data_IF_574908516981
#
_entry.id   IF_574908516981
#
_cell.length_a   1.000
_cell.length_b   1.000
_cell.length_c   1.000
_cell.angle_alpha   90.00
_cell.angle_beta   90.00
_cell.angle_gamma   90.00
#
_symmetry.space_group_name_H-M   'P 1'
#
loop_
_entity.id
_entity.type
_entity.pdbx_description
1 polymer ?
#
# COMPACT_ATOMS: atom_id res chain seq x y z
N UNK A 1 -3.68 7.11 -10.98
CA UNK A 1 -2.42 7.26 -11.25
C UNK A 1 -1.95 6.01 -11.84
N UNK A 2 -1.20 6.38 -12.79
CA UNK A 2 -0.32 5.21 -13.61
C UNK A 2 0.85 4.87 -12.87
N UNK A 3 1.29 4.09 -12.07
CA UNK A 3 2.33 3.80 -11.48
C UNK A 3 4.01 4.31 -12.16
N UNK A 4 3.48 4.10 -13.63
CA UNK A 4 4.79 4.54 -14.13
C UNK A 4 5.74 5.61 -14.11
N UNK A 5 5.32 6.41 -13.59
CA UNK A 5 6.22 7.57 -13.00
C UNK A 5 5.69 8.06 -11.18
N UNK A 6 6.49 7.34 -10.50
CA UNK A 6 6.40 7.28 -9.17
C UNK A 6 7.50 9.06 -8.83
N UNK A 7 6.85 9.80 -8.60
CA UNK A 7 7.45 11.07 -7.97
C UNK A 7 8.59 10.95 -7.25
N UNK A 8 10.16 11.44 -7.14
CA UNK A 8 11.23 10.96 -7.16
C UNK A 8 10.99 11.47 -5.41
N UNK A 9 10.06 12.12 -5.28
CA UNK A 9 10.14 13.01 -3.83
C UNK A 9 8.95 11.65 -2.73
N UNK A 10 8.32 10.99 -3.68
CA UNK A 10 7.51 9.90 -3.09
C UNK A 10 8.47 8.94 -2.70
N UNK A 11 8.95 8.27 -3.87
CA UNK A 11 10.11 7.86 -3.56
C UNK A 11 11.16 7.84 -2.23
N UNK A 12 11.61 8.92 -2.08
CA UNK A 12 12.42 8.86 -0.86
C UNK A 12 11.76 9.35 0.16
N UNK A 13 10.36 9.71 0.17
CA UNK A 13 9.44 9.74 1.44
C UNK A 13 9.12 8.24 1.96
N UNK A 14 9.13 7.20 0.87
CA UNK A 14 9.30 6.00 1.47
C UNK A 14 9.98 5.37 2.61
N UNK A 15 11.37 5.87 2.13
CA UNK A 15 12.19 5.51 3.30
C UNK A 15 12.23 5.95 5.08
N UNK A 16 11.65 7.13 4.91
CA UNK A 16 11.84 7.99 6.37
C UNK A 16 10.49 7.90 6.71
N UNK A 17 9.14 8.22 6.19
CA UNK A 17 7.78 8.76 6.74
C UNK A 17 7.70 7.32 7.26
N UNK A 18 6.75 7.85 8.38
CA UNK A 18 5.61 6.30 9.10
C UNK A 18 4.81 6.12 7.91
N UNK A 19 3.79 4.92 8.13
CA UNK A 19 3.12 4.44 7.44
C UNK A 19 1.85 5.09 7.24
N UNK A 20 1.12 6.16 8.19
CA UNK A 20 0.29 7.14 8.59
C UNK A 20 0.18 8.10 7.79
N UNK A 21 1.66 8.67 7.57
CA UNK A 21 1.97 10.08 7.28
C UNK A 21 2.14 9.70 5.66
N UNK A 22 2.41 8.85 5.24
CA UNK A 22 2.48 8.23 3.77
C UNK A 22 1.08 7.94 3.09
N UNK A 23 0.39 7.48 3.84
CA UNK A 23 -1.34 7.35 3.68
C UNK A 23 -1.66 8.47 3.48
N UNK A 24 -1.74 9.64 4.37
CA UNK A 24 -2.20 11.46 4.35
C UNK A 24 -1.86 11.70 3.41
N UNK A 25 -0.46 11.55 2.68
CA UNK A 25 -0.09 11.97 2.17
C UNK A 25 -0.39 11.69 0.40
N UNK A 26 -1.35 10.41 0.25
CA UNK A 26 -1.42 9.67 -0.96
C UNK A 26 -3.16 10.43 -0.77
N UNK A 27 -3.59 10.22 0.32
CA UNK A 27 -4.96 10.71 0.37
C UNK A 27 -5.69 12.35 0.23
N UNK A 28 -4.52 13.24 0.69
CA UNK A 28 -4.30 13.69 0.54
C UNK A 28 -5.62 14.65 1.59
N UNK A 29 -5.96 13.70 2.37
CA UNK A 29 -6.75 14.52 3.77
C UNK A 29 -6.58 13.83 4.89
N UNK A 30 -7.47 14.02 5.85
CA UNK A 30 -6.76 13.42 7.21
C UNK A 30 -7.62 12.10 6.95
N UNK A 31 -6.63 10.68 7.55
CA UNK A 31 -7.34 9.49 7.82
C UNK A 31 -8.68 9.31 7.91
N UNK A 32 -9.47 8.47 7.83
CA UNK A 32 -11.00 8.18 8.38
C UNK A 32 -10.52 6.83 8.87
N UNK A 33 -11.72 6.63 9.81
CA UNK A 33 -11.75 5.53 11.01
C UNK A 33 -11.24 4.40 10.31
N UNK A 34 -11.56 4.25 9.45
CA UNK A 34 -11.76 2.85 8.32
C UNK A 34 -9.93 2.50 7.82
N UNK A 35 -9.18 3.79 7.07
CA UNK A 35 -8.31 4.13 7.02
C UNK A 35 -6.99 3.74 7.91
N UNK A 36 -7.41 4.20 9.35
CA UNK A 36 -6.54 4.02 10.78
C UNK A 36 -6.77 2.64 10.75
N UNK A 37 -7.74 1.78 10.98
CA UNK A 37 -7.85 0.71 11.40
C UNK A 37 -7.17 -0.33 10.38
N UNK A 38 -7.26 -0.13 9.28
CA UNK A 38 -6.38 -0.63 8.01
C UNK A 38 -4.73 -0.45 8.66
N UNK A 39 -4.56 0.29 8.31
CA UNK A 39 -3.17 0.99 8.71
C UNK A 39 -2.55 -0.20 9.87
N UNK A 40 -3.32 0.38 11.00
CA UNK A 40 -3.01 -0.47 12.07
C UNK A 40 -2.75 -2.06 11.98
N UNK A 41 -3.30 -2.39 11.40
CA UNK A 41 -3.62 -3.77 11.14
C UNK A 41 -1.58 -4.16 10.42
N UNK A 42 -0.85 -3.05 9.29
CA UNK A 42 0.30 -2.99 9.15
C UNK A 42 1.40 -3.24 9.97
N UNK A 43 1.24 -2.17 10.56
CA UNK A 43 2.10 -1.46 11.30
C UNK A 43 2.99 -2.65 12.63
N UNK A 44 2.06 -3.27 13.00
CA UNK A 44 2.15 -4.53 14.03
C UNK A 44 3.26 -6.16 13.13
N UNK A 45 3.02 -5.74 11.69
CA UNK A 45 3.73 -6.50 10.38
C UNK A 45 5.70 -5.88 10.42
N UNK A 46 6.34 -6.84 9.77
CA UNK A 46 7.93 -6.22 10.11
C UNK A 46 8.80 -7.45 9.31
N UNK A 47 7.80 -8.02 8.23
CA UNK A 47 8.12 -8.76 7.31
C UNK A 47 8.70 -8.30 5.84
N UNK A 48 8.22 -7.53 5.57
CA UNK A 48 8.67 -6.11 4.84
C UNK A 48 9.27 -5.20 5.52
N UNK A 49 10.30 -4.35 4.52
CA UNK A 49 11.35 -3.82 4.49
C UNK A 49 10.39 -2.06 4.97
N UNK A 50 10.48 -1.08 5.57
CA UNK A 50 9.55 -0.16 5.89
C UNK A 50 9.21 0.49 3.99
N UNK A 51 10.34 0.97 3.48
CA UNK A 51 9.92 1.50 1.98
C UNK A 51 9.24 0.37 1.02
N UNK A 52 9.26 -0.52 1.16
CA UNK A 52 8.82 -1.84 0.13
C UNK A 52 6.91 -1.35 1.14
N UNK A 53 6.69 -1.46 2.60
CA UNK A 53 5.67 -1.58 3.29
C UNK A 53 5.06 0.20 2.74
N UNK A 54 5.77 1.27 2.80
CA UNK A 54 5.16 2.49 2.37
C UNK A 54 4.90 2.10 1.01
N UNK A 55 5.57 1.59 -0.29
CA UNK A 55 5.27 1.62 -1.76
C UNK A 55 3.73 1.11 -1.88
N UNK A 56 4.00 0.01 -0.87
CA UNK A 56 2.71 -0.96 -0.52
C UNK A 56 1.12 0.03 -0.27
N UNK A 57 1.51 1.10 0.78
CA UNK A 57 0.31 1.63 0.81
C UNK A 57 -0.23 2.80 0.09
N UNK A 58 0.63 3.21 -0.42
CA UNK A 58 1.02 4.48 -1.74
C UNK A 58 -0.31 3.85 -2.48
N UNK A 59 0.28 2.57 -3.24
CA UNK A 59 -0.67 1.83 -4.34
C UNK A 59 -1.70 1.39 -4.06
N UNK A 60 -1.99 1.01 -2.01
CA UNK A 60 -3.25 0.39 -1.72
C UNK A 60 -4.54 1.60 -2.29
N UNK A 61 -3.74 2.68 -1.54
CA UNK A 61 -4.67 4.03 -1.25
C UNK A 61 -5.06 4.95 -2.26
N UNK A 62 -4.03 4.23 -3.33
CA UNK A 62 -3.80 5.16 -4.87
C UNK A 62 -5.09 4.66 -5.42
N UNK A 63 -5.44 3.34 -5.57
CA UNK A 63 -6.64 2.24 -6.41
C UNK A 63 -8.05 2.80 -5.28
N UNK A 64 -8.06 2.86 -4.34
CA UNK A 64 -9.32 2.65 -4.00
C UNK A 64 -9.38 4.31 -3.15
N UNK A 65 -9.05 5.06 -3.74
CA UNK A 65 -8.64 6.64 -3.38
C UNK A 65 -10.63 6.91 -3.67
N UNK A 66 -11.06 7.34 -2.72
CA UNK A 66 -12.28 7.73 -2.84
C UNK A 66 -13.46 6.68 -2.87
N UNK A 67 -13.12 5.59 -2.40
CA UNK A 67 -13.87 3.95 -2.34
C UNK A 67 -14.36 3.56 -1.21
N UNK A 68 -15.23 2.63 -1.10
CA UNK A 68 -14.96 1.85 0.17
C UNK A 68 -14.41 0.76 -0.33
N UNK A 69 -13.70 0.56 0.90
CA UNK A 69 -12.74 -1.24 0.76
C UNK A 69 -13.11 -2.03 1.95
N UNK A 70 -12.34 -2.99 1.92
CA UNK A 70 -12.80 -4.21 3.29
C UNK A 70 -11.36 -3.51 4.01
N UNK A 71 -11.43 -3.29 5.10
CA UNK A 71 -10.73 -3.43 6.43
C UNK A 71 -9.42 -4.20 6.06
N UNK A 72 -9.62 -5.09 5.45
CA UNK A 72 -8.69 -6.25 6.03
C UNK A 72 -8.26 -7.10 4.76
N UNK A 73 -8.16 -5.46 3.42
CA UNK A 73 -7.53 -5.77 1.99
C UNK A 73 -5.82 -5.45 1.84
N UNK A 74 -5.86 -3.99 2.66
CA UNK A 74 -4.54 -3.90 2.72
C UNK A 74 -3.39 -5.33 3.37
N UNK A 75 -4.06 -5.61 4.65
CA UNK A 75 -3.29 -6.40 4.99
C UNK A 75 -3.48 -7.92 4.44
N UNK A 76 -4.06 -8.65 3.67
CA UNK A 76 -4.55 -9.69 2.37
C UNK A 76 -3.32 -8.96 1.08
N UNK A 77 -3.33 -7.91 0.65
CA UNK A 77 -2.60 -7.35 -0.33
C UNK A 77 -0.49 -7.47 0.59
N UNK A 78 -0.72 -6.96 2.05
CA UNK A 78 0.47 -6.94 2.64
C UNK A 78 1.46 -8.88 2.78
N UNK A 79 -0.01 -9.80 2.92
CA UNK A 79 0.74 -10.89 2.74
C UNK A 79 0.78 -11.71 1.91
N UNK A 80 0.44 -11.15 0.37
CA UNK A 80 0.45 -12.01 -0.75
C UNK A 80 2.07 -11.20 -1.57
N UNK A 81 2.48 -10.12 -1.06
CA UNK A 81 3.76 -9.27 -1.05
C UNK A 81 4.69 -10.18 -0.30
N UNK A 82 4.88 -10.61 0.61
CA UNK A 82 5.55 -11.07 1.77
C UNK A 82 5.83 -12.97 1.13
N UNK A 83 4.33 -13.24 0.68
CA UNK A 83 4.61 -14.59 0.04
C UNK A 83 5.07 -14.82 -1.37
N UNK A 84 4.82 -13.47 -2.02
CA UNK A 84 5.73 -13.82 -3.24
C UNK A 84 6.95 -12.99 -3.17
N UNK A 85 7.76 -13.13 -2.21
CA UNK A 85 9.39 -12.56 -1.79
C UNK A 85 9.68 -10.56 -2.15
N UNK A 86 8.46 -10.23 -1.75
CA UNK A 86 8.48 -8.82 -2.54
C UNK A 86 9.22 -7.77 -1.30
N UNK A 87 10.80 -8.43 -1.32
CA UNK A 87 11.49 -7.75 -0.08
C UNK A 87 12.05 -6.49 -0.70
N UNK A 88 12.10 -6.27 -1.62
CA UNK A 88 13.12 -4.91 -2.52
C UNK A 88 12.25 -4.13 -3.27
N UNK A 89 12.45 -2.82 -2.78
CA UNK A 89 12.08 -1.69 -3.77
C UNK A 89 12.09 -1.73 -5.15
N UNK A 90 12.84 -2.21 -5.55
CA UNK A 90 12.90 -2.37 -7.14
C UNK A 90 11.67 -3.90 -7.34
N UNK A 91 11.44 -4.81 -6.77
CA UNK A 91 10.87 -5.64 -6.50
C UNK A 91 9.14 -4.88 -6.78
N UNK A 92 8.83 -4.14 -5.41
CA UNK A 92 7.82 -3.57 -5.40
C UNK A 92 7.63 -3.05 -5.99
N UNK A 93 8.40 -2.15 -7.02
CA UNK A 93 7.89 -1.58 -8.03
C UNK A 93 7.59 -1.88 -9.45
N UNK A 94 8.12 -3.55 -9.62
CA UNK A 94 7.13 -4.52 -10.64
C UNK A 94 5.88 -4.90 -10.11
N UNK A 95 5.67 -5.18 -8.96
CA UNK A 95 4.08 -4.85 -8.07
C UNK A 95 3.32 -4.12 -8.29
N UNK A 96 3.41 -2.83 -8.15
CA UNK A 96 2.87 -2.37 -8.54
C UNK A 96 2.25 -1.49 -9.93
N UNK A 97 2.92 -2.50 -10.96
CA UNK A 97 2.18 -2.66 -12.15
C UNK A 97 1.30 -4.10 -12.57
N UNK A 98 1.08 -4.46 -11.48
CA UNK A 98 -0.07 -5.36 -11.47
C UNK A 98 -1.25 -4.39 -11.63
N UNK A 99 -2.69 -5.33 -11.53
CA UNK A 99 -3.40 -4.86 -11.48
C UNK A 99 -3.86 -5.42 -9.81
N UNK A 100 -4.23 -4.33 -9.19
CA UNK A 100 -4.48 -5.25 -7.80
C UNK A 100 -5.47 -6.14 -7.09
N UNK A 101 -6.65 -5.53 -8.19
CA UNK A 101 -7.53 -7.33 -8.21
C UNK A 101 -7.27 -8.45 -8.08
N UNK A 102 -6.19 -8.44 -9.31
CA UNK A 102 -5.65 -9.79 -9.33
C UNK A 102 -4.72 -10.21 -8.44
N UNK A 103 -4.45 -9.25 -7.71
CA UNK A 103 -3.49 -9.85 -6.26
C UNK A 103 -4.09 -10.24 -5.08
N UNK A 104 -5.04 -9.39 -4.85
CA UNK A 104 -6.32 -9.56 -4.13
C UNK A 104 -6.98 -10.80 -3.74
N UNK A 105 -7.41 -11.34 -5.51
CA UNK A 105 -8.14 -13.02 -5.11
C UNK A 105 -9.61 -12.48 -5.71
N UNK A 106 -10.60 -12.80 -6.22
CA UNK A 106 -12.16 -13.09 -6.84
C UNK A 106 -12.82 -12.33 -5.00
N UNK A 107 -12.15 -12.56 -3.83
CA UNK A 107 -12.88 -12.73 -3.00
C UNK A 107 -13.54 -11.10 -2.56
N UNK A 108 -12.71 -10.15 -3.06
CA UNK A 108 -12.93 -8.72 -2.47
C UNK A 108 -13.90 -7.74 -3.49
N UNK A 109 -14.79 -7.93 -4.50
CA UNK A 109 -15.37 -7.37 -5.53
C UNK A 109 -16.76 -7.35 -4.34
N UNK A 110 -16.62 -6.21 -3.62
CA UNK A 110 -18.21 -5.43 -3.23
C UNK A 110 -19.07 -5.22 -4.40
#
# INVERSE_FOLDING_TARGET
MKFEELNPELVALCQTADHFHMAETVIGSPLRGLDILSLKGIERKKNLPVDVTNLLIIYFFTEVKGTVYHRNALAKLYNHWVSNEVFTFSKAQEMVKLDMQSQLGEIDQL
#
